data_IF_327075456205
#
_entry.id   IF_327075456205
#
_cell.length_a   1.000
_cell.length_b   1.000
_cell.length_c   1.000
_cell.angle_alpha   90.00
_cell.angle_beta   90.00
_cell.angle_gamma   90.00
#
_symmetry.space_group_name_H-M   'P 1'
#
loop_
_entity.id
_entity.type
_entity.pdbx_description
1 polymer ?
#
# COMPACT_ATOMS: atom_id res chain seq x y z
N UNK A 1 -3.83 -9.91 -3.17
CA UNK A 1 -2.86 -9.19 -2.28
C UNK A 1 -2.56 -9.83 -0.55
N UNK A 2 -1.39 -10.12 -0.55
CA UNK A 2 -0.60 -10.55 0.96
C UNK A 2 0.10 -9.58 1.44
N UNK A 3 -0.03 -9.05 2.86
CA UNK A 3 0.98 -8.13 3.30
C UNK A 3 2.26 -9.13 3.93
N UNK A 4 3.55 -8.34 3.21
CA UNK A 4 4.67 -8.91 4.44
C UNK A 4 5.15 -8.60 5.48
N UNK A 5 4.66 -7.52 5.92
CA UNK A 5 5.02 -7.22 7.11
C UNK A 5 5.48 -5.36 7.17
N UNK A 6 5.53 -5.32 8.16
CA UNK A 6 5.87 -3.33 8.33
C UNK A 6 7.28 -3.68 8.36
N UNK A 7 8.07 -2.08 7.11
CA UNK A 7 9.48 -1.85 7.18
C UNK A 7 9.36 -1.06 8.10
N UNK A 8 10.33 -0.63 9.70
CA UNK A 8 10.02 0.36 10.14
C UNK A 8 10.89 1.18 9.77
N UNK A 9 12.29 1.36 8.71
CA UNK A 9 12.69 2.27 8.19
C UNK A 9 12.14 3.31 7.45
N UNK A 10 11.26 2.59 6.81
CA UNK A 10 10.23 3.89 5.71
C UNK A 10 9.29 3.68 6.16
N UNK A 11 8.39 3.43 7.40
CA UNK A 11 7.07 2.87 7.80
C UNK A 11 5.85 2.64 6.82
N UNK A 12 6.22 2.01 6.11
CA UNK A 12 5.46 1.08 5.03
C UNK A 12 4.94 0.34 5.22
N UNK A 13 4.15 -0.88 4.62
CA UNK A 13 3.96 -1.86 4.87
C UNK A 13 3.87 -2.60 3.40
N UNK A 14 4.50 -3.54 3.28
CA UNK A 14 4.81 -4.37 1.89
C UNK A 14 3.78 -5.10 1.87
N UNK A 15 3.31 -5.03 0.94
CA UNK A 15 2.30 -5.78 0.36
C UNK A 15 2.67 -6.48 -1.33
N UNK A 16 2.50 -7.17 -1.60
CA UNK A 16 2.69 -7.98 -2.89
C UNK A 16 0.99 -8.30 -3.27
N UNK A 17 1.35 -8.03 -4.65
CA UNK A 17 -0.05 -8.30 -5.40
C UNK A 17 0.22 -8.76 -7.21
N UNK A 18 -0.45 -9.88 -7.15
CA UNK A 18 -0.02 -10.29 -8.85
C UNK A 18 -0.60 -9.60 -9.70
N UNK A 19 -0.17 -9.27 -10.44
CA UNK A 19 0.03 -8.02 -11.61
C UNK A 19 0.07 -9.12 -13.28
N UNK A 20 -0.94 -9.29 -13.89
CA UNK A 20 -0.88 -9.32 -14.72
C UNK A 20 -0.06 -11.10 -14.47
N UNK A 21 -0.01 -11.49 -14.03
CA UNK A 21 0.80 -13.04 -13.60
C UNK A 21 1.83 -12.80 -13.18
N UNK A 22 2.55 -11.55 -12.79
CA UNK A 22 3.88 -11.51 -12.25
C UNK A 22 3.19 -10.89 -10.37
N UNK A 23 3.81 -11.13 -9.72
CA UNK A 23 4.40 -10.80 -8.37
C UNK A 23 4.56 -9.34 -7.81
N UNK A 24 3.94 -8.51 -7.86
CA UNK A 24 4.66 -6.83 -8.08
C UNK A 24 4.50 -6.69 -6.26
N UNK A 25 5.69 -5.98 -5.84
CA UNK A 25 5.61 -5.75 -4.49
C UNK A 25 5.49 -4.26 -3.82
N UNK A 26 4.81 -3.98 -3.48
CA UNK A 26 3.91 -2.05 -2.95
C UNK A 26 4.58 -2.22 -1.74
N UNK A 27 5.30 -0.58 -1.58
CA UNK A 27 5.42 -0.11 -0.09
C UNK A 27 4.44 0.79 0.01
N UNK A 28 3.40 0.59 1.02
CA UNK A 28 1.97 1.15 1.59
C UNK A 28 2.22 2.27 2.69
N UNK A 29 2.50 3.24 2.70
CA UNK A 29 2.49 4.21 3.87
C UNK A 29 1.61 4.21 4.96
N UNK A 30 2.03 4.04 6.01
CA UNK A 30 1.12 3.82 7.80
C UNK A 30 0.35 5.37 7.75
N UNK A 31 1.22 6.59 7.44
CA UNK A 31 0.55 7.31 7.73
C UNK A 31 -0.98 7.67 7.23
N UNK A 32 -1.10 7.03 6.09
CA UNK A 32 -2.51 6.60 5.24
C UNK A 32 -3.57 6.66 6.03
N UNK A 33 -3.68 5.54 6.92
CA UNK A 33 -4.65 4.81 8.11
C UNK A 33 -5.08 5.51 8.82
N UNK A 34 -4.55 6.95 9.26
CA UNK A 34 -5.25 7.53 10.88
C UNK A 34 -5.93 8.97 10.14
N UNK A 35 -5.31 9.54 8.69
CA UNK A 35 -6.27 9.96 8.09
C UNK A 35 -7.64 9.79 7.52
N UNK A 36 -7.81 8.42 7.00
CA UNK A 36 -8.75 7.70 6.88
C UNK A 36 -9.32 7.25 7.63
N UNK A 37 -9.23 6.80 9.50
CA UNK A 37 -9.98 6.39 9.87
C UNK A 37 -10.33 7.74 10.85
N UNK A 38 -10.03 8.97 10.81
CA UNK A 38 -10.45 9.96 11.78
C UNK A 38 -9.69 10.25 12.74
N UNK A 39 -8.73 9.32 13.04
CA UNK A 39 -7.74 9.06 14.07
C UNK A 39 -6.56 10.17 14.43
N UNK A 40 -6.84 10.74 15.36
CA UNK A 40 -5.94 11.93 15.92
C UNK A 40 -4.45 11.00 16.30
N UNK A 41 -3.17 11.33 16.17
CA UNK A 41 -2.13 10.79 16.30
C UNK A 41 -1.58 9.54 15.01
N UNK A 42 -0.29 8.75 15.34
CA UNK A 42 -0.16 7.35 14.76
C UNK A 42 -0.77 5.98 14.84
N UNK A 43 -1.25 5.65 13.82
CA UNK A 43 -2.23 4.11 13.62
C UNK A 43 -1.27 3.35 14.66
N UNK A 44 -2.73 2.23 15.56
CA UNK A 44 -2.14 1.11 15.63
C UNK A 44 -1.79 0.11 14.44
N UNK A 45 -1.01 -0.88 14.72
CA UNK A 45 -0.76 -1.51 13.57
C UNK A 45 -2.23 -2.29 13.20
N UNK A 46 -3.06 -2.49 14.19
CA UNK A 46 -4.27 -3.49 13.98
C UNK A 46 -4.97 -2.03 12.52
N UNK A 47 -5.11 -0.79 13.08
CA UNK A 47 -5.98 0.04 12.54
C UNK A 47 -5.53 0.06 10.69
N UNK A 48 -3.76 0.17 10.89
CA UNK A 48 -3.14 -0.22 9.52
C UNK A 48 -4.10 -1.20 8.43
N UNK A 49 -3.92 -2.56 9.64
CA UNK A 49 -4.05 -3.72 8.62
C UNK A 49 -5.83 -3.81 8.46
N UNK A 50 -6.25 -3.05 9.38
CA UNK A 50 -7.59 -2.76 8.68
C UNK A 50 -7.97 -1.77 7.69
N UNK A 51 -7.30 -0.89 7.33
CA UNK A 51 -7.39 0.06 6.76
C UNK A 51 -6.92 -0.30 4.96
N UNK A 52 -5.49 -1.30 5.49
CA UNK A 52 -5.44 -1.53 4.00
C UNK A 52 -6.26 -3.03 3.36
N UNK A 53 -7.17 -3.84 4.22
CA UNK A 53 -8.15 -4.73 4.15
C UNK A 53 -9.13 -3.87 3.94
N UNK A 54 -9.33 -2.92 3.87
CA UNK A 54 -10.93 -2.22 3.72
C UNK A 54 -10.65 -0.95 2.11
N UNK A 55 -9.70 -0.70 1.81
CA UNK A 55 -8.80 0.09 0.57
C UNK A 55 -8.07 -1.57 -0.41
N UNK A 56 -8.36 -2.59 -0.36
CA UNK A 56 -7.46 -3.86 -0.93
C UNK A 56 -7.59 -3.49 -2.22
N UNK A 57 -8.94 -3.54 -3.06
CA UNK A 57 -9.17 -3.21 -4.27
C UNK A 57 -8.60 -1.68 -5.02
N UNK A 58 -8.37 -0.68 -4.35
CA UNK A 58 -7.78 0.34 -4.48
C UNK A 58 -6.36 0.32 -4.55
N UNK A 59 -5.75 -0.44 -3.28
CA UNK A 59 -4.16 -0.38 -3.51
C UNK A 59 -3.81 -1.60 -4.71
N UNK A 60 -4.55 -2.64 -4.69
CA UNK A 60 -4.30 -3.44 -6.04
C UNK A 60 -4.74 -2.25 -7.18
N UNK A 61 -5.10 -1.76 -7.79
CA UNK A 61 -5.41 -1.16 -8.78
C UNK A 61 -4.20 0.34 -8.78
N UNK A 62 -4.29 0.66 -7.85
CA UNK A 62 -2.83 1.63 -7.57
C UNK A 62 -1.68 0.93 -8.22
N UNK A 63 -1.23 -0.28 -7.52
CA UNK A 63 -0.26 -0.85 -8.08
C UNK A 63 0.00 -1.61 -9.25
N UNK A 64 -1.14 -2.18 -9.61
CA UNK A 64 -1.09 -2.94 -10.94
C UNK A 64 -0.95 -0.91 -12.27
N UNK A 65 -1.53 -0.11 -11.82
CA UNK A 65 -1.49 1.06 -12.54
C UNK A 65 -0.20 1.67 -12.69
N UNK A 66 0.67 1.44 -11.37
CA UNK A 66 2.45 1.85 -11.53
C UNK A 66 3.43 0.53 -12.33
N UNK A 67 2.64 -0.53 -11.88
CA UNK A 67 3.52 -1.64 -12.68
C UNK A 67 3.38 -1.32 -13.83
N UNK A 68 1.88 -1.13 -14.78
CA UNK A 68 1.85 -0.87 -16.16
C UNK A 68 2.55 -0.09 -16.85
N UNK A 69 2.95 1.81 -15.89
CA UNK A 69 3.30 2.36 -16.37
C UNK A 69 2.35 3.17 -16.98
N UNK A 70 1.11 3.01 -16.32
CA UNK A 70 -0.26 3.80 -16.75
C UNK A 70 -0.33 5.03 -16.29
N UNK A 71 0.52 6.02 -15.54
CA UNK A 71 0.21 6.74 -14.67
C UNK A 71 0.10 6.68 -12.96
N UNK A 72 -0.09 7.78 -12.65
CA UNK A 72 0.07 8.08 -11.31
C UNK A 72 -1.14 7.35 -9.96
N UNK A 73 -1.53 7.03 -8.99
CA UNK A 73 -2.72 7.06 -8.97
C UNK A 73 -3.22 8.26 -7.89
N UNK A 74 -4.04 8.72 -7.56
CA UNK A 74 -4.81 9.10 -6.84
C UNK A 74 -4.16 9.54 -5.73
N UNK A 75 -4.41 10.65 -4.60
CA UNK A 75 -4.39 10.87 -3.26
C UNK A 75 -5.43 9.58 -2.71
N UNK A 76 -5.15 8.66 -1.38
CA UNK A 76 -3.27 8.88 -0.80
C UNK A 76 -2.35 7.97 -1.53
N UNK A 77 -3.36 7.20 -2.56
CA UNK A 77 -2.19 6.14 -3.25
C UNK A 77 -1.24 6.16 -3.80
N UNK A 78 -1.18 7.86 -4.04
CA UNK A 78 -0.36 8.03 -4.84
C UNK A 78 1.10 8.28 -4.30
N UNK A 79 1.27 7.91 -3.03
CA UNK A 79 2.63 7.58 -2.36
C UNK A 79 3.11 6.47 -2.38
N UNK A 80 2.21 5.19 -2.69
CA UNK A 80 2.86 4.25 -2.68
C UNK A 80 3.58 3.73 -4.16
N UNK A 81 5.35 3.38 -3.50
CA UNK A 81 5.78 2.98 -4.54
C UNK A 81 6.50 1.47 -4.28
N UNK A 82 7.01 0.82 -5.80
CA UNK A 82 6.95 -0.28 -6.28
C UNK A 82 8.52 -0.41 -5.81
N UNK A 83 8.81 -2.12 -5.33
CA UNK A 83 10.14 -2.11 -5.02
C UNK A 83 10.17 -3.17 -6.14
N UNK A 84 11.49 -2.95 -6.85
CA UNK A 84 11.91 -4.26 -7.72
C UNK A 84 12.29 -5.40 -7.02
N UNK A 85 11.91 -6.42 -6.93
CA UNK A 85 12.04 -7.75 -6.45
C UNK A 85 13.59 -8.49 -7.19
N UNK A 86 14.92 -8.21 -6.96
CA UNK A 86 16.33 -8.48 -7.65
C UNK A 86 15.94 -10.29 -7.67
#
# INVERSE_FOLDING_TARGET
>A
MEIQGRDIATECYRVVVDVDGHNVTGLVPERHAPAFLGIGGRPSHQDAYVWIARNKDKIEAAIAMLARGQGRPKAPFNEITLIEEH
#
